data_IF_876592790968
#
_entry.id   IF_876592790968
#
_cell.length_a   1.000
_cell.length_b   1.000
_cell.length_c   1.000
_cell.angle_alpha   90.00
_cell.angle_beta   90.00
_cell.angle_gamma   90.00
#
_symmetry.space_group_name_H-M   'P 1'
#
loop_
_entity.id
_entity.type
_entity.pdbx_description
1 polymer ?
#
# COMPACT_ATOMS: atom_id res chain seq x y z
N UNK A 1 -29.30 16.86 -0.69
CA UNK A 1 -29.28 15.61 0.40
C UNK A 1 -28.20 15.19 0.62
N UNK A 2 -27.21 15.65 1.09
CA UNK A 2 -25.61 14.49 0.97
C UNK A 2 -26.60 12.98 1.93
N UNK A 3 -26.71 11.66 1.59
CA UNK A 3 -27.31 10.61 2.02
C UNK A 3 -26.17 10.07 2.97
N UNK A 4 -25.98 10.67 3.94
CA UNK A 4 -25.42 9.87 5.07
C UNK A 4 -25.79 8.20 5.26
N UNK A 5 -25.03 7.37 4.40
CA UNK A 5 -25.11 5.89 4.79
C UNK A 5 -24.00 5.84 5.80
N UNK A 6 -24.92 4.78 6.72
CA UNK A 6 -24.16 4.34 8.51
C UNK A 6 -22.84 3.64 8.14
N UNK A 7 -22.54 3.58 7.10
CA UNK A 7 -21.05 2.75 6.24
C UNK A 7 -19.90 3.44 5.75
N UNK A 8 -20.44 5.10 6.12
CA UNK A 8 -19.92 6.03 5.18
C UNK A 8 -17.97 6.45 5.97
N UNK A 9 -18.04 5.72 7.33
CA UNK A 9 -16.92 5.61 8.32
C UNK A 9 -16.06 4.34 8.64
N UNK A 10 -15.85 3.27 7.72
CA UNK A 10 -15.06 2.10 8.21
C UNK A 10 -13.74 2.62 8.75
N UNK A 11 -13.44 3.50 8.30
CA UNK A 11 -11.91 4.32 8.86
C UNK A 11 -11.52 5.77 9.09
N UNK A 12 -10.46 5.98 9.79
CA UNK A 12 -10.62 7.05 10.56
C UNK A 12 -10.60 8.13 9.48
N UNK A 13 -9.87 8.04 8.00
CA UNK A 13 -9.64 8.56 6.79
C UNK A 13 -10.49 8.72 5.83
N UNK A 14 -11.26 9.87 5.70
CA UNK A 14 -12.63 9.89 4.85
C UNK A 14 -12.19 10.83 2.97
N UNK A 15 -10.60 10.95 3.09
CA UNK A 15 -10.24 11.76 1.95
C UNK A 15 -10.22 10.35 0.89
N UNK A 16 -10.41 10.69 -0.46
CA UNK A 16 -9.95 10.46 -1.86
C UNK A 16 -8.42 10.44 -2.21
N UNK A 17 -7.37 10.58 -1.19
CA UNK A 17 -5.98 10.10 -1.76
C UNK A 17 -5.36 9.08 -1.05
N UNK A 18 -4.31 8.96 -1.37
CA UNK A 18 -3.97 7.45 -0.47
C UNK A 18 -2.95 8.50 1.22
N UNK A 19 -3.27 7.54 2.22
CA UNK A 19 -2.71 7.93 3.15
C UNK A 19 -1.89 6.59 3.70
N UNK A 20 -1.36 7.04 4.93
CA UNK A 20 -0.54 6.24 5.49
C UNK A 20 -1.58 5.36 6.58
N UNK A 21 -1.26 4.12 6.35
CA UNK A 21 -2.21 3.56 7.52
C UNK A 21 -1.38 2.54 8.21
N UNK A 22 -2.09 2.13 9.74
CA UNK A 22 -1.49 1.28 10.57
C UNK A 22 -2.41 0.21 10.78
N UNK A 23 -2.27 -1.11 10.90
CA UNK A 23 -2.96 -2.19 10.92
C UNK A 23 -2.47 -2.99 11.84
N UNK A 24 -3.64 -3.67 12.15
CA UNK A 24 -2.82 -5.15 13.59
C UNK A 24 -4.12 -6.22 13.20
N UNK A 25 -3.78 -7.16 12.97
CA UNK A 25 -4.51 -8.54 12.93
C UNK A 25 -4.99 -8.79 13.56
N UNK A 26 -6.16 -9.12 14.12
CA UNK A 26 -6.88 -9.56 15.13
C UNK A 26 -6.45 -10.62 15.90
N UNK A 27 -6.53 -11.78 14.59
CA UNK A 27 -6.38 -13.25 14.74
C UNK A 27 -4.62 -13.40 15.29
N UNK A 28 -3.49 -12.52 14.36
CA UNK A 28 -2.19 -13.36 14.48
C UNK A 28 -1.85 -12.02 15.15
N UNK A 29 -2.49 -10.84 15.39
CA UNK A 29 -1.83 -9.77 16.71
C UNK A 29 -0.50 -9.23 15.98
N UNK A 30 -0.39 -9.82 14.26
CA UNK A 30 0.73 -8.82 13.53
C UNK A 30 0.25 -7.23 13.34
N UNK A 31 1.96 -6.54 13.52
CA UNK A 31 1.42 -4.98 13.31
C UNK A 31 1.89 -4.64 11.85
N UNK A 32 1.82 -4.28 11.01
CA UNK A 32 2.06 -3.64 9.94
C UNK A 32 2.09 -2.05 9.53
N UNK A 33 2.44 -1.08 9.09
CA UNK A 33 1.97 0.01 8.50
C UNK A 33 2.38 -0.05 6.74
N UNK A 34 1.05 0.63 6.22
CA UNK A 34 1.26 0.50 4.64
C UNK A 34 0.82 2.36 3.88
N UNK A 35 1.77 2.77 3.36
CA UNK A 35 1.66 4.67 2.51
C UNK A 35 0.42 4.12 1.43
N UNK A 36 -0.04 2.89 0.78
CA UNK A 36 -0.85 2.71 -0.17
C UNK A 36 -2.27 2.60 0.76
N UNK A 37 -2.34 2.81 1.75
CA UNK A 37 -3.68 2.69 2.70
C UNK A 37 -4.84 3.89 2.51
N UNK A 38 -6.19 3.56 1.85
CA UNK A 38 -7.00 4.56 1.20
C UNK A 38 -8.28 4.36 2.32
N UNK A 39 -8.99 5.47 2.32
CA UNK A 39 -10.49 5.34 2.59
C UNK A 39 -11.71 4.52 3.03
N UNK A 40 -12.18 3.69 4.00
CA UNK A 40 -12.79 2.15 3.65
C UNK A 40 -12.29 1.23 2.91
N UNK A 41 -10.99 0.92 2.74
CA UNK A 41 -10.93 -0.24 2.71
C UNK A 41 -9.82 -0.65 2.95
N UNK A 42 -9.99 -2.28 3.43
CA UNK A 42 -8.70 -3.09 4.22
C UNK A 42 -8.00 -3.86 3.21
N UNK A 43 -6.61 -4.19 4.48
CA UNK A 43 -5.74 -4.82 3.83
C UNK A 43 -5.73 -6.45 3.96
N UNK A 44 -5.01 -7.41 3.47
CA UNK A 44 -5.06 -8.44 3.43
C UNK A 44 -3.69 -8.97 5.13
N UNK A 45 -3.88 -9.28 5.65
CA UNK A 45 -3.02 -9.71 6.59
C UNK A 45 -2.01 -10.78 6.05
N UNK A 46 -0.89 -11.10 5.37
CA UNK A 46 -0.23 -11.83 5.06
C UNK A 46 -0.19 -13.45 5.64
N UNK A 47 -0.46 -13.42 6.88
CA UNK A 47 -0.08 -14.78 7.32
C UNK A 47 -1.61 -15.22 7.52
N UNK A 48 -2.81 -14.12 7.98
CA UNK A 48 -3.84 -14.97 8.48
C UNK A 48 -5.29 -14.90 6.87
N UNK A 49 -5.32 -14.24 5.83
CA UNK A 49 -5.58 -13.60 4.63
C UNK A 49 -6.83 -13.07 5.02
N UNK A 50 -7.14 -12.78 6.18
CA UNK A 50 -8.39 -12.34 6.32
C UNK A 50 -8.23 -10.34 6.01
N UNK A 51 -8.98 -9.74 6.11
CA UNK A 51 -9.38 -8.28 5.54
C UNK A 51 -9.09 -7.90 6.87
N UNK A 52 -8.08 -6.97 6.77
CA UNK A 52 -7.77 -6.10 8.64
C UNK A 52 -8.05 -4.34 7.71
N UNK A 53 -8.97 -3.67 9.02
CA UNK A 53 -8.86 -2.35 8.53
C UNK A 53 -8.05 -1.67 9.24
N UNK A 54 -7.22 -0.17 8.90
CA UNK A 54 -6.47 0.62 9.41
C UNK A 54 -7.29 0.74 11.00
N UNK A 55 -6.30 0.82 11.89
CA UNK A 55 -6.76 1.77 13.15
C UNK A 55 -6.36 2.52 13.38
N UNK A 56 -4.95 3.23 12.15
CA UNK A 56 -4.99 4.74 12.47
C UNK A 56 -4.87 4.80 10.68
N UNK A 57 -4.69 6.52 10.28
CA UNK A 57 -4.64 6.51 8.97
C UNK A 57 -4.52 8.56 9.31
N UNK A 58 -3.44 8.82 8.27
CA UNK A 58 -3.15 9.86 7.98
C UNK A 58 -2.58 10.49 6.74
N UNK A 59 -2.60 11.41 6.54
CA UNK A 59 -2.15 12.07 5.07
C UNK A 59 -0.95 11.75 5.08
N UNK A 60 -0.33 10.63 3.80
CA UNK A 60 1.04 11.13 3.75
C UNK A 60 2.07 11.57 4.31
N UNK A 61 2.01 13.14 3.57
CA UNK A 61 2.46 13.92 3.51
C UNK A 61 2.70 14.23 5.11
N UNK A 62 1.75 14.39 6.31
CA UNK A 62 1.97 14.41 7.26
C UNK A 62 2.97 12.89 8.41
N UNK A 63 2.53 12.08 7.46
CA UNK A 63 3.37 11.06 8.22
C UNK A 63 4.59 10.79 7.74
N UNK A 64 5.55 11.42 6.55
CA UNK A 64 6.25 12.11 6.44
C UNK A 64 7.13 13.04 7.22
N UNK A 65 6.23 14.31 7.53
CA UNK A 65 7.20 15.16 8.17
C UNK A 65 6.74 14.81 10.06
N UNK A 66 6.35 14.24 9.95
CA UNK A 66 6.29 12.99 11.52
C UNK A 66 7.39 12.02 11.54
N UNK A 67 7.99 12.05 10.56
CA UNK A 67 9.20 10.82 10.36
C UNK A 67 8.61 9.17 10.86
N UNK A 68 7.15 9.30 10.73
CA UNK A 68 6.64 7.50 10.21
C UNK A 68 7.27 7.24 9.29
N UNK A 69 7.56 7.34 7.44
CA UNK A 69 7.97 6.83 6.85
C UNK A 69 8.89 7.79 6.16
N UNK A 70 9.61 7.11 5.17
CA UNK A 70 10.28 7.99 4.50
C UNK A 70 9.43 8.39 3.64
N UNK A 71 9.49 9.70 2.97
CA UNK A 71 9.25 10.11 2.09
C UNK A 71 9.16 8.79 1.09
N UNK A 72 8.07 8.68 0.44
CA UNK A 72 7.88 7.48 -1.14
C UNK A 72 9.14 7.89 -2.09
N UNK A 73 10.20 7.25 -2.44
CA UNK A 73 10.92 7.61 -3.65
C UNK A 73 10.26 7.48 -4.34
N UNK A 74 9.40 8.41 -5.60
CA UNK A 74 9.25 8.19 -7.04
C UNK A 74 10.61 8.34 -7.21
N UNK A 75 10.61 6.76 -7.68
CA UNK A 75 11.56 6.75 -8.57
C UNK A 75 11.25 7.35 -9.84
N UNK A 76 11.37 8.23 -10.53
CA UNK A 76 10.65 8.57 -11.84
C UNK A 76 11.00 7.22 -12.64
N UNK A 77 9.75 6.87 -12.87
CA UNK A 77 10.32 6.02 -14.03
C UNK A 77 11.00 6.38 -15.57
N UNK A 78 12.43 6.57 -15.65
CA UNK A 78 12.81 6.29 -16.88
C UNK A 78 12.95 4.75 -16.86
N UNK A 79 12.24 4.28 -17.61
CA UNK A 79 11.93 3.22 -17.99
C UNK A 79 12.85 3.25 -19.17
N UNK A 80 14.59 2.33 -18.47
CA UNK A 80 14.93 2.38 -19.27
C UNK A 80 14.43 1.60 -20.12
N UNK A 81 14.75 1.51 -21.82
CA UNK A 81 14.55 0.57 -22.62
C UNK A 81 14.62 -0.90 -22.67
N UNK A 82 13.60 -1.77 -22.59
CA UNK A 82 14.31 -3.19 -22.54
C UNK A 82 15.03 -3.65 -24.09
N UNK A 83 15.80 -3.67 -23.97
CA UNK A 83 17.04 -4.21 -24.53
C UNK A 83 16.68 -5.75 -24.79
N UNK A 84 16.56 -5.71 -26.01
CA UNK A 84 16.13 -7.23 -26.43
C UNK A 84 17.84 -7.88 -26.55
N UNK A 85 18.03 -8.20 -25.77
CA UNK A 85 19.48 -9.23 -25.42
C UNK A 85 18.78 -10.79 -25.14
N UNK A 86 18.18 -11.19 -25.60
CA UNK A 86 17.98 -12.82 -26.02
C UNK A 86 19.44 -13.36 -26.34
N UNK A 87 20.06 -13.76 -25.61
CA UNK A 87 21.57 -14.52 -25.96
C UNK A 87 21.09 -16.07 -26.73
N UNK A 88 21.61 -15.98 -27.94
CA UNK A 88 21.54 -16.77 -28.71
C UNK A 88 21.53 -18.31 -28.34
N UNK A 89 21.01 -19.17 -28.24
CA UNK A 89 21.48 -20.82 -27.96
C UNK A 89 22.48 -21.09 -28.52
N UNK A 90 23.68 -21.43 -27.97
CA UNK A 90 25.12 -22.12 -27.97
C UNK A 90 24.36 -23.37 -28.65
N UNK A 91 23.77 -23.54 -29.85
CA UNK A 91 23.58 -24.69 -30.72
C UNK A 91 24.84 -26.13 -31.11
N UNK A 92 26.10 -26.37 -30.62
CA UNK A 92 26.93 -27.27 -31.26
C UNK A 92 27.93 -27.50 -30.21
N UNK A 93 27.99 -28.64 -28.86
CA UNK A 93 29.10 -29.41 -28.61
C UNK A 93 28.77 -30.69 -29.31
N UNK A 94 29.22 -31.33 -30.59
CA UNK A 94 29.56 -32.24 -31.10
C UNK A 94 31.07 -31.80 -31.74
#
# INVERSE_FOLDING_TARGET
MRFNSPYEELTPYQGRKKCYGEFQCQQCKRKWTSQNSVANEAQSCIKCHIPVFPHKQLPVDKAVAMGLVKPQRVVPSKLAPIGHGRPPFNLNRQ
#
